data_IF_541376004038
#
_entry.id   IF_541376004038
#
_cell.length_a   1.000
_cell.length_b   1.000
_cell.length_c   1.000
_cell.angle_alpha   90.00
_cell.angle_beta   90.00
_cell.angle_gamma   90.00
#
_symmetry.space_group_name_H-M   'P 1'
#
loop_
_entity.id
_entity.type
_entity.pdbx_description
1 polymer ?
#
# COMPACT_ATOMS: atom_id res chain seq x y z
N UNK A 1 2.37 25.72 -0.50
CA UNK A 1 2.46 24.11 -1.35
C UNK A 1 1.52 24.34 -2.21
N UNK A 2 1.46 23.66 -2.99
CA UNK A 2 0.55 23.33 -4.24
C UNK A 2 0.15 21.63 -4.34
N UNK A 3 -1.15 21.75 -3.77
CA UNK A 3 -2.09 20.76 -3.29
C UNK A 3 -1.64 19.88 -4.95
N UNK A 4 -1.40 18.51 -5.03
CA UNK A 4 -2.06 17.77 -6.78
C UNK A 4 -3.49 17.85 -6.25
N UNK A 5 -3.81 18.06 -7.93
CA UNK A 5 -5.04 17.93 -8.07
C UNK A 5 -5.76 16.29 -7.75
N UNK A 6 -6.21 16.42 -7.41
CA UNK A 6 -6.94 14.81 -6.76
C UNK A 6 -7.58 13.90 -8.11
N UNK A 7 -6.71 13.04 -8.42
CA UNK A 7 -6.44 12.02 -9.66
C UNK A 7 -7.80 10.90 -9.68
N UNK A 8 -8.59 10.75 -10.52
CA UNK A 8 -9.88 9.82 -10.80
C UNK A 8 -9.32 9.30 -11.76
N UNK A 9 -9.08 7.61 -11.59
CA UNK A 9 -8.91 6.69 -12.37
C UNK A 9 -10.20 6.05 -12.80
N UNK A 10 -10.09 5.98 -14.34
CA UNK A 10 -11.00 4.80 -14.64
C UNK A 10 -10.80 4.10 -16.13
N UNK A 11 -11.80 3.65 -16.39
CA UNK A 11 -11.33 2.57 -17.72
C UNK A 11 -11.40 0.91 -16.90
N UNK A 12 -9.74 1.04 -17.28
CA UNK A 12 -8.90 -0.13 -17.25
C UNK A 12 -7.80 0.15 -16.39
N UNK A 13 -8.22 -0.48 -14.89
CA UNK A 13 -7.36 -0.01 -13.89
C UNK A 13 -6.54 -1.51 -12.78
N UNK A 14 -5.10 -1.34 -12.86
CA UNK A 14 -4.41 -2.57 -12.29
C UNK A 14 -4.39 -2.39 -10.71
N UNK A 15 -4.60 -3.03 -9.76
CA UNK A 15 -4.44 -2.87 -8.48
C UNK A 15 -3.54 -3.51 -7.68
N UNK A 16 -2.80 -3.42 -7.17
CA UNK A 16 -1.69 -4.42 -6.32
C UNK A 16 -0.69 -3.64 -5.14
N UNK A 17 -0.28 -4.62 -4.17
CA UNK A 17 0.64 -4.16 -3.46
C UNK A 17 1.90 -4.57 -3.17
N UNK A 18 2.78 -4.11 -3.14
CA UNK A 18 4.42 -4.35 -2.62
C UNK A 18 4.81 -4.06 -1.29
N UNK A 19 5.56 -5.16 -0.77
CA UNK A 19 5.64 -5.17 0.90
C UNK A 19 7.44 -4.53 0.76
N UNK A 20 8.07 -3.14 0.87
CA UNK A 20 9.09 -3.33 0.78
C UNK A 20 9.80 -3.34 2.84
N UNK A 21 10.72 -3.52 2.65
CA UNK A 21 11.61 -3.57 3.62
C UNK A 21 12.34 -1.40 4.04
N UNK A 22 11.93 -1.53 5.09
CA UNK A 22 11.98 -0.45 5.14
C UNK A 22 12.66 0.36 6.39
N UNK A 23 13.15 -0.50 7.24
CA UNK A 23 13.57 -1.02 8.20
C UNK A 23 14.25 0.55 9.40
N UNK A 24 14.27 0.57 10.34
CA UNK A 24 15.20 1.68 11.19
C UNK A 24 16.42 1.42 10.90
N UNK A 25 16.85 0.21 9.91
CA UNK A 25 18.52 0.57 10.52
C UNK A 25 19.11 1.75 9.90
N UNK A 26 19.83 1.95 10.66
CA UNK A 26 20.81 3.47 10.51
C UNK A 26 20.42 4.55 11.18
N UNK A 27 19.02 4.62 11.73
CA UNK A 27 18.31 5.09 12.14
C UNK A 27 17.64 5.41 14.06
N UNK A 28 19.36 5.67 15.01
CA UNK A 28 19.04 5.13 16.56
C UNK A 28 18.19 5.48 16.88
N UNK A 29 17.40 6.83 16.44
CA UNK A 29 16.14 7.03 17.67
C UNK A 29 15.03 6.75 17.79
N UNK A 30 14.64 5.77 16.09
CA UNK A 30 13.45 5.45 15.60
C UNK A 30 13.85 4.25 16.50
N UNK A 31 15.25 3.20 16.33
CA UNK A 31 15.66 2.33 17.22
C UNK A 31 15.35 1.93 18.30
N UNK A 32 15.72 2.98 19.27
CA UNK A 32 15.25 3.65 20.74
C UNK A 32 13.64 3.69 20.50
N UNK A 33 13.03 4.21 20.20
CA UNK A 33 11.57 4.03 20.28
C UNK A 33 10.97 2.66 19.84
N UNK A 34 11.47 2.00 18.77
CA UNK A 34 11.10 0.95 18.98
C UNK A 34 11.14 -0.14 19.74
N UNK A 35 11.84 0.09 20.90
CA UNK A 35 12.25 -1.23 21.51
C UNK A 35 13.51 -1.74 21.59
N UNK A 36 13.60 -2.10 20.80
CA UNK A 36 14.67 -2.96 20.13
C UNK A 36 16.35 -2.71 19.78
N UNK A 37 17.20 -3.16 19.70
CA UNK A 37 18.89 -2.94 19.61
C UNK A 37 18.64 -2.82 18.08
N UNK A 38 19.42 -1.91 17.20
CA UNK A 38 20.34 -1.80 16.54
C UNK A 38 20.18 -2.80 15.30
N UNK A 39 19.93 -3.13 14.11
CA UNK A 39 20.21 -4.27 13.35
C UNK A 39 21.60 -3.97 12.77
N UNK A 40 22.62 -4.77 12.96
CA UNK A 40 24.09 -4.97 11.86
C UNK A 40 23.69 -5.38 10.47
N UNK A 41 22.65 -6.58 10.57
CA UNK A 41 22.43 -7.10 9.40
C UNK A 41 21.04 -6.63 8.68
N UNK A 42 20.73 -6.69 7.31
CA UNK A 42 19.51 -6.31 6.74
C UNK A 42 18.11 -6.77 7.80
N UNK A 43 17.07 -6.24 7.16
CA UNK A 43 15.84 -6.80 7.85
C UNK A 43 15.26 -8.05 6.98
N UNK A 44 15.94 -9.12 7.11
CA UNK A 44 15.05 -10.29 7.06
C UNK A 44 13.90 -10.86 6.66
N UNK A 45 12.77 -9.91 8.09
CA UNK A 45 11.41 -9.86 8.39
C UNK A 45 11.25 -10.72 8.67
N UNK A 46 9.93 -11.09 9.09
CA UNK A 46 8.71 -12.35 9.29
C UNK A 46 8.59 -12.81 8.16
N UNK A 47 8.19 -14.00 8.13
CA UNK A 47 7.99 -14.89 6.80
C UNK A 47 6.25 -13.93 6.80
N UNK A 48 5.50 -14.23 5.34
CA UNK A 48 4.37 -13.83 5.03
C UNK A 48 4.58 -12.31 4.92
N UNK A 49 3.38 -11.65 4.64
CA UNK A 49 2.84 -10.10 4.56
C UNK A 49 3.92 -8.82 5.63
N UNK A 50 3.94 -8.51 5.19
CA UNK A 50 4.54 -7.22 6.16
C UNK A 50 3.31 -6.22 6.75
N UNK A 51 4.07 -4.95 7.26
CA UNK A 51 3.03 -3.96 8.02
C UNK A 51 4.42 -2.96 8.51
N UNK A 52 4.04 -1.53 8.81
CA UNK A 52 5.02 -0.67 9.05
C UNK A 52 5.50 -1.01 10.82
N UNK A 53 4.36 -1.80 11.58
CA UNK A 53 5.08 -2.13 12.70
C UNK A 53 6.17 -3.36 12.55
N UNK A 54 5.98 -3.75 11.70
CA UNK A 54 7.13 -5.04 10.80
C UNK A 54 8.33 -4.52 10.20
N UNK A 55 8.27 -3.15 10.26
CA UNK A 55 9.54 -2.49 8.82
C UNK A 55 9.37 -2.88 7.82
N UNK A 56 7.98 -3.42 7.64
CA UNK A 56 7.94 -4.25 5.98
C UNK A 56 7.19 -3.16 5.39
N UNK A 57 6.52 -1.76 5.39
CA UNK A 57 5.32 -1.52 5.22
C UNK A 57 4.83 -1.71 3.13
N UNK A 58 3.43 -2.10 3.62
CA UNK A 58 3.09 -2.09 2.00
C UNK A 58 3.18 -0.69 1.34
N UNK A 59 3.36 -0.71 -0.16
CA UNK A 59 2.94 -0.13 -1.12
C UNK A 59 1.55 -0.60 -2.02
N UNK A 60 0.59 0.14 -1.48
CA UNK A 60 -0.38 -0.01 -2.38
C UNK A 60 -0.39 0.86 -3.78
N UNK A 61 -0.49 0.34 -4.86
CA UNK A 61 -0.36 1.32 -6.40
C UNK A 61 -1.99 0.54 -7.15
N UNK A 62 -1.80 1.78 -7.43
CA UNK A 62 -3.14 1.61 -8.58
C UNK A 62 -2.78 2.40 -9.59
N UNK A 63 -3.08 1.79 -11.04
CA UNK A 63 -2.40 1.85 -11.79
C UNK A 63 -3.45 2.06 -13.08
N UNK A 64 -3.87 3.05 -13.99
CA UNK A 64 -4.87 3.39 -14.64
C UNK A 64 -3.79 2.85 -16.40
N UNK A 65 -4.04 1.89 -17.21
CA UNK A 65 -3.68 1.78 -18.23
C UNK A 65 -3.55 2.98 -19.33
N UNK A 66 -2.05 3.20 -19.68
CA UNK A 66 -1.72 4.33 -20.74
C UNK A 66 -2.14 5.56 -19.51
N UNK A 67 -2.16 5.81 -18.30
CA UNK A 67 -3.04 6.64 -17.72
C UNK A 67 -1.76 7.23 -16.42
N UNK A 68 -2.85 8.03 -15.74
CA UNK A 68 -2.11 8.11 -14.12
C UNK A 68 -2.10 7.07 -13.36
N UNK A 69 -1.05 6.91 -12.18
CA UNK A 69 -0.61 6.12 -11.28
C UNK A 69 -0.81 6.90 -9.57
N UNK A 70 -1.17 6.08 -8.72
CA UNK A 70 -1.09 6.31 -7.57
C UNK A 70 -0.84 5.64 -6.88
N UNK A 71 0.18 5.80 -6.14
CA UNK A 71 0.85 4.73 -4.97
C UNK A 71 0.79 5.44 -3.79
N UNK A 72 0.55 4.39 -2.62
CA UNK A 72 0.65 4.96 -1.27
C UNK A 72 1.01 4.37 -0.57
N UNK A 73 2.10 4.70 0.18
CA UNK A 73 2.93 3.73 1.62
C UNK A 73 1.66 3.68 2.41
N UNK A 74 1.18 2.54 2.69
CA UNK A 74 0.07 2.49 3.69
C UNK A 74 1.03 1.39 5.32
N UNK A 75 -0.14 1.40 6.32
CA UNK A 75 0.50 0.90 7.34
C UNK A 75 0.47 -0.85 7.56
N UNK A 76 -1.17 -1.29 6.98
CA UNK A 76 -1.27 -2.33 6.70
C UNK A 76 -2.28 -2.64 5.58
N UNK A 77 -2.41 -3.45 4.58
CA UNK A 77 -3.12 -3.87 3.40
C UNK A 77 -4.51 -4.94 4.01
N UNK A 78 -5.48 -4.49 4.14
CA UNK A 78 -6.59 -4.99 4.61
C UNK A 78 -8.29 -3.85 3.92
N UNK A 79 -9.09 -4.63 3.98
CA UNK A 79 -10.26 -4.39 3.42
C UNK A 79 -10.88 -3.10 3.86
N UNK A 80 -10.46 -2.77 5.36
CA UNK A 80 -11.18 -1.53 5.52
C UNK A 80 -10.33 -0.76 5.75
N UNK A 81 -9.08 -0.63 5.01
CA UNK A 81 -7.77 0.44 5.00
C UNK A 81 -7.50 0.53 3.50
N UNK A 82 -8.09 -0.40 2.17
CA UNK A 82 -7.88 -0.21 1.37
C UNK A 82 -9.17 0.63 0.46
N UNK A 83 -10.64 -0.02 1.18
CA UNK A 83 -11.65 0.55 1.03
C UNK A 83 -11.76 1.94 0.06
N UNK A 84 -11.52 3.19 1.70
CA UNK A 84 -11.46 4.89 1.47
C UNK A 84 -10.64 5.09 0.13
N UNK A 85 -9.50 4.25 0.21
CA UNK A 85 -8.50 4.54 -0.97
C UNK A 85 -9.02 4.45 -1.65
N UNK A 86 -9.37 3.07 -2.62
CA UNK A 86 -10.04 3.13 -3.97
C UNK A 86 -11.44 3.25 -3.88
N UNK A 87 -12.53 4.09 -3.11
CA UNK A 87 -13.37 4.70 -3.71
C UNK A 87 -13.15 6.34 -3.45
N UNK A 88 -12.11 6.66 -2.91
CA UNK A 88 -11.31 7.88 -3.31
C UNK A 88 -10.62 8.34 -4.76
N UNK A 89 -10.64 6.87 -5.20
CA UNK A 89 -9.36 7.54 -6.24
C UNK A 89 -9.82 7.13 -7.53
N UNK A 90 -10.75 5.80 -7.64
CA UNK A 90 -11.05 5.25 -8.77
C UNK A 90 -12.57 5.28 -8.95
N UNK A 91 -13.38 5.91 -10.14
CA UNK A 91 -14.36 6.40 -10.42
C UNK A 91 -15.39 4.61 -10.01
N UNK A 92 -16.78 4.82 -9.77
CA UNK A 92 -17.41 3.86 -9.77
C UNK A 92 -17.78 2.89 -11.13
N UNK A 93 -17.72 1.65 -11.32
CA UNK A 93 -18.08 1.12 -12.61
C UNK A 93 -16.70 0.67 -13.37
N UNK A 94 -15.67 1.45 -12.63
CA UNK A 94 -14.16 0.66 -13.31
C UNK A 94 -14.01 -0.82 -13.30
N UNK A 95 -13.56 -0.99 -14.71
CA UNK A 95 -12.66 -2.40 -14.54
C UNK A 95 -11.17 -2.75 -13.85
N UNK A 96 -10.94 -2.83 -12.73
CA UNK A 96 -10.51 -3.51 -11.94
C UNK A 96 -9.67 -4.87 -11.88
N UNK A 97 -8.45 -4.86 -12.12
CA UNK A 97 -7.43 -6.08 -12.22
C UNK A 97 -6.47 -6.55 -10.91
N UNK A 98 -6.62 -7.60 -10.55
CA UNK A 98 -5.76 -7.86 -9.28
C UNK A 98 -5.60 -9.51 -8.94
N UNK A 99 -4.35 -9.65 -8.24
CA UNK A 99 -3.85 -11.04 -8.44
C UNK A 99 -4.63 -12.20 -7.40
N UNK A 100 -5.89 -12.19 -7.66
CA UNK A 100 -6.60 -13.08 -6.19
C UNK A 100 -6.36 -12.51 -5.04
N UNK A 101 -5.60 -11.92 -4.45
CA UNK A 101 -5.19 -11.42 -2.97
C UNK A 101 -7.25 -11.10 -2.62
N UNK A 102 -7.27 -12.10 -1.17
CA UNK A 102 -8.50 -12.19 -1.09
C UNK A 102 -9.21 -10.59 -0.11
N UNK A 103 -8.19 -9.53 0.10
CA UNK A 103 -8.86 -8.15 0.24
C UNK A 103 -9.38 -7.48 -0.52
N UNK A 104 -9.57 -8.17 -2.38
CA UNK A 104 -10.04 -7.39 -3.02
C UNK A 104 -11.65 -8.00 -3.35
N UNK A 105 -11.77 -9.19 -2.97
CA UNK A 105 -12.95 -9.82 -2.98
C UNK A 105 -14.13 -9.31 -2.64
N UNK A 106 -14.15 -7.84 -2.50
CA UNK A 106 -15.49 -7.06 -2.04
C UNK A 106 -15.23 -5.56 -2.90
N UNK A 107 -14.65 -5.71 -4.30
CA UNK A 107 -14.60 -5.04 -4.92
C UNK A 107 -16.33 -4.87 -5.97
N UNK A 108 -16.69 -5.97 -6.15
CA UNK A 108 -17.94 -5.53 -6.83
C UNK A 108 -19.01 -4.60 -5.21
N UNK A 109 -18.93 -5.06 -4.73
CA UNK A 109 -19.66 -4.24 -2.97
C UNK A 109 -19.30 -2.90 -3.32
N UNK A 110 -18.80 -2.13 -3.46
CA UNK A 110 -17.67 -1.13 -3.44
C UNK A 110 -17.89 0.54 -4.49
N UNK A 111 -18.63 -0.18 -5.57
CA UNK A 111 -18.74 0.32 -7.17
C UNK A 111 -18.10 -0.10 -8.24
#
# INVERSE_FOLDING_TARGET
MIKKTPVTLSGEVECDEVYIAAGHKGHPDAVLRAGRSGRRRPLQGARGRGTLASEKPPVFVMIQRSGEVVIRMMENVRQTSIQPIIQATIAPDTQVYTDEYAIYNRLPQWG
#
